data_IF_960191747171
#
_entry.id   IF_960191747171
#
_cell.length_a   1.000
_cell.length_b   1.000
_cell.length_c   1.000
_cell.angle_alpha   90.00
_cell.angle_beta   90.00
_cell.angle_gamma   90.00
#
_symmetry.space_group_name_H-M   'P 1'
#
loop_
_entity.id
_entity.type
_entity.pdbx_description
1 polymer ?
#
# COMPACT_ATOMS: atom_id res chain seq x y z
N UNK A 1 -5.62 4.32 -8.16
CA UNK A 1 -5.02 2.93 -7.66
C UNK A 1 -4.10 2.30 -7.64
N UNK A 2 -3.19 3.42 -6.90
CA UNK A 2 -1.45 3.19 -6.52
C UNK A 2 -1.64 2.34 -5.23
N UNK A 3 -2.13 2.85 -4.55
CA UNK A 3 -2.12 2.44 -3.08
C UNK A 3 -2.49 1.06 -2.27
N UNK A 4 -3.61 0.63 -3.01
CA UNK A 4 -4.08 -0.95 -2.78
C UNK A 4 -3.10 -1.37 -3.62
N UNK A 5 -2.94 -1.33 -4.26
CA UNK A 5 -1.87 -2.21 -5.48
C UNK A 5 -0.85 -2.01 -4.70
N UNK A 6 0.05 -1.29 -3.45
CA UNK A 6 1.10 -1.10 -2.95
C UNK A 6 0.69 -2.50 -1.82
N UNK A 7 -0.35 -2.51 -1.24
CA UNK A 7 -0.49 -3.09 -0.23
C UNK A 7 -0.68 -4.48 -0.37
N UNK A 8 -1.19 -4.77 -1.81
CA UNK A 8 -1.04 -6.48 -2.80
C UNK A 8 0.61 -6.56 -2.78
N UNK A 9 1.29 -5.50 -3.06
CA UNK A 9 3.06 -5.68 -3.45
C UNK A 9 4.03 -6.23 -1.84
N UNK A 10 3.45 -5.25 -0.70
CA UNK A 10 3.95 -5.79 0.09
C UNK A 10 3.51 -6.95 0.74
N UNK A 11 2.06 -7.47 0.88
CA UNK A 11 1.68 -9.12 1.11
C UNK A 11 2.12 -10.16 0.48
N UNK A 12 3.17 -9.53 -0.97
CA UNK A 12 3.66 -10.70 -1.79
C UNK A 12 4.86 -11.06 -1.05
N UNK A 13 5.53 -9.68 -0.31
CA UNK A 13 6.60 -9.49 -0.34
C UNK A 13 6.89 -10.42 1.07
N UNK A 14 6.41 -9.75 2.15
CA UNK A 14 5.87 -10.74 3.03
C UNK A 14 5.50 -12.45 2.59
N UNK A 15 4.40 -13.02 1.57
CA UNK A 15 4.30 -14.23 1.64
C UNK A 15 5.76 -14.73 1.15
N UNK A 16 6.46 -14.32 0.28
CA UNK A 16 7.38 -14.95 0.02
C UNK A 16 9.18 -14.93 0.76
N UNK A 17 9.17 -13.71 1.83
CA UNK A 17 9.56 -14.27 3.22
C UNK A 17 9.46 -14.93 3.69
N UNK A 18 8.00 -15.73 3.84
CA UNK A 18 7.56 -16.41 4.92
C UNK A 18 8.12 -17.75 4.15
N UNK A 19 7.97 -17.82 3.25
CA UNK A 19 7.85 -19.33 2.29
C UNK A 19 9.70 -19.85 1.85
N UNK A 20 10.20 -19.47 2.54
CA UNK A 20 11.68 -19.21 2.41
C UNK A 20 12.39 -20.27 1.53
N UNK A 21 13.15 -20.54 0.62
CA UNK A 21 13.16 -21.92 0.15
C UNK A 21 15.06 -21.75 -0.33
N UNK A 22 15.42 -22.63 0.44
CA UNK A 22 16.98 -22.82 1.13
C UNK A 22 17.35 -23.13 -0.20
N UNK A 23 16.59 -24.19 -1.33
CA UNK A 23 17.60 -24.57 -2.21
C UNK A 23 17.34 -23.10 -3.58
N UNK A 24 18.70 -23.25 -3.39
CA UNK A 24 19.86 -22.85 -4.22
C UNK A 24 19.02 -21.45 -5.89
N UNK A 25 19.32 -20.59 -6.13
CA UNK A 25 19.04 -20.15 -7.29
C UNK A 25 19.80 -19.88 -8.35
N UNK A 26 20.06 -21.86 -8.87
CA UNK A 26 20.47 -22.17 -9.78
C UNK A 26 19.60 -22.05 -11.28
N UNK A 27 17.87 -21.86 -10.90
CA UNK A 27 16.91 -21.69 -11.61
C UNK A 27 16.49 -20.81 -11.06
N UNK A 28 15.73 -19.60 -12.35
CA UNK A 28 14.82 -18.67 -11.49
C UNK A 28 13.50 -18.93 -11.77
N UNK A 29 13.29 -19.10 -10.32
CA UNK A 29 12.08 -19.81 -9.94
C UNK A 29 10.79 -18.84 -10.31
N UNK A 30 9.50 -19.69 -10.56
CA UNK A 30 8.32 -18.28 -10.60
C UNK A 30 8.18 -18.00 -8.90
N UNK A 31 7.49 -17.03 -9.04
CA UNK A 31 7.16 -16.47 -7.24
C UNK A 31 6.11 -17.65 -6.97
N UNK A 32 6.28 -17.73 -5.32
CA UNK A 32 5.23 -18.61 -4.83
C UNK A 32 3.64 -17.81 -4.65
N UNK A 33 4.16 -16.66 -5.30
CA UNK A 33 3.06 -15.51 -4.27
C UNK A 33 2.52 -15.67 -5.95
N UNK A 34 2.57 -15.49 -6.71
CA UNK A 34 1.99 -15.73 -8.29
C UNK A 34 1.32 -16.84 -8.28
N UNK A 35 1.56 -18.25 -8.50
CA UNK A 35 1.45 -19.17 -8.55
C UNK A 35 0.31 -19.68 -6.85
N UNK A 36 0.18 -18.87 -6.23
CA UNK A 36 -0.57 -19.05 -5.17
C UNK A 36 -1.89 -17.84 -4.92
N UNK A 37 -1.60 -16.95 -6.24
CA UNK A 37 -2.18 -15.77 -6.32
C UNK A 37 -2.82 -14.69 -5.45
N UNK A 38 -1.64 -14.36 -4.27
CA UNK A 38 -1.34 -13.88 -2.78
C UNK A 38 -2.14 -12.35 -3.59
N UNK A 39 -2.58 -11.72 -3.00
CA UNK A 39 -3.25 -10.35 -2.66
C UNK A 39 -3.55 -10.21 -1.15
N UNK A 40 -3.72 -8.82 -0.94
CA UNK A 40 -3.85 -8.81 0.23
C UNK A 40 -5.62 -8.66 0.33
N UNK A 41 -5.83 -8.98 1.64
CA UNK A 41 -6.76 -10.09 2.65
C UNK A 41 -7.02 -11.30 1.84
N UNK A 42 -6.21 -11.88 1.57
CA UNK A 42 -6.74 -12.98 0.30
C UNK A 42 -6.02 -14.62 0.75
N UNK A 43 -4.95 -14.35 1.56
CA UNK A 43 -4.23 -15.36 1.91
C UNK A 43 -3.49 -15.16 3.44
N UNK A 44 -3.17 -15.98 4.49
CA UNK A 44 -2.59 -16.36 5.41
C UNK A 44 -0.97 -16.42 5.36
N UNK A 45 -0.25 -15.47 6.45
CA UNK A 45 1.06 -14.77 6.35
C UNK A 45 1.45 -16.05 7.65
N UNK A 46 2.45 -16.12 7.79
CA UNK A 46 2.99 -16.83 9.28
C UNK A 46 3.36 -16.17 9.87
N UNK A 47 3.44 -14.27 9.57
CA UNK A 47 3.85 -13.53 10.50
C UNK A 47 2.94 -13.04 11.46
N UNK A 48 2.39 -13.81 12.41
CA UNK A 48 1.06 -12.97 12.78
C UNK A 48 1.57 -11.67 13.71
N UNK A 49 2.80 -11.37 14.10
CA UNK A 49 3.31 -9.93 14.38
C UNK A 49 3.09 -9.04 13.93
N UNK A 50 2.74 -9.29 12.06
CA UNK A 50 2.56 -7.89 11.80
C UNK A 50 1.02 -7.66 11.87
N UNK A 51 0.11 -8.28 12.01
CA UNK A 51 -1.16 -8.28 12.36
C UNK A 51 -1.19 -7.51 13.85
N UNK A 52 0.01 -6.59 14.30
CA UNK A 52 -0.03 -6.06 15.54
C UNK A 52 -1.06 -4.54 15.16
N UNK A 53 -0.82 -3.91 16.55
CA UNK A 53 -2.26 -2.31 15.90
C UNK A 53 -1.02 -1.83 15.53
N UNK A 54 -1.46 -0.93 14.39
CA UNK A 54 -0.44 0.32 14.02
C UNK A 54 0.39 -0.33 12.71
N UNK A 55 0.22 -1.47 11.81
CA UNK A 55 0.35 -2.03 11.45
C UNK A 55 -0.51 -2.32 9.69
N UNK A 56 0.23 -2.58 8.71
CA UNK A 56 -0.90 -2.84 7.52
C UNK A 56 -1.71 -3.95 7.77
N UNK A 57 -1.98 -4.57 8.30
CA UNK A 57 -2.60 -5.85 8.59
C UNK A 57 -3.33 -5.92 9.80
N UNK A 58 -2.84 -5.05 10.41
CA UNK A 58 -4.29 -4.53 11.58
C UNK A 58 -5.73 -3.52 10.76
N UNK A 59 -5.09 -3.56 9.73
CA UNK A 59 -6.64 -2.91 8.73
C UNK A 59 -7.17 -1.42 9.34
N UNK A 60 -6.25 -0.76 10.03
CA UNK A 60 -6.25 1.12 10.48
C UNK A 60 -7.31 1.19 10.21
N UNK A 61 -7.97 2.35 10.47
CA UNK A 61 -8.70 3.07 9.59
C UNK A 61 -8.36 3.51 8.01
N UNK A 62 -7.01 4.31 8.40
CA UNK A 62 -6.45 4.61 7.14
C UNK A 62 -6.54 3.46 6.16
N UNK A 63 -6.17 2.06 6.24
CA UNK A 63 -6.26 1.07 5.24
C UNK A 63 -7.71 0.75 5.07
N UNK A 64 -9.03 0.93 5.82
CA UNK A 64 -10.06 0.45 5.24
C UNK A 64 -10.55 1.83 4.52
N UNK A 65 -10.40 3.33 4.52
CA UNK A 65 -10.37 3.92 3.80
C UNK A 65 -9.89 3.97 2.76
N UNK A 66 -8.22 3.21 2.43
CA UNK A 66 -8.09 2.58 1.06
C UNK A 66 -8.54 2.19 0.47
N UNK A 67 -9.17 1.13 1.21
CA UNK A 67 -10.10 -0.16 0.32
C UNK A 67 -11.19 0.34 0.12
N UNK A 68 -11.97 0.89 1.01
CA UNK A 68 -13.08 1.64 0.69
C UNK A 68 -13.73 2.61 -0.93
N UNK A 69 -12.42 3.33 -0.78
CA UNK A 69 -12.13 4.07 -2.04
C UNK A 69 -11.82 3.34 -3.18
N UNK A 70 -11.00 2.45 -3.24
CA UNK A 70 -10.53 1.50 -4.59
C UNK A 70 -11.93 0.57 -4.71
N UNK A 71 -12.77 0.29 -3.51
CA UNK A 71 -14.07 -0.62 -4.10
C UNK A 71 -14.29 0.22 -4.80
N UNK A 72 -15.39 1.90 -4.44
CA UNK A 72 -15.94 2.59 -5.33
C UNK A 72 -15.11 2.74 -6.29
N UNK A 73 -13.88 3.07 -7.15
CA UNK A 73 -13.68 3.49 -8.05
C UNK A 73 -13.74 2.00 -8.94
N UNK A 74 -13.67 0.79 -8.88
CA UNK A 74 -13.68 -0.55 -9.53
C UNK A 74 -14.72 -0.84 -9.72
N UNK A 75 -15.93 -0.25 -9.05
CA UNK A 75 -17.36 -1.27 -9.08
C UNK A 75 -18.30 0.24 -9.70
N UNK A 76 -17.92 1.62 -9.24
CA UNK A 76 -18.83 2.47 -9.27
C UNK A 76 -17.96 3.90 -10.68
N UNK A 77 -16.65 3.15 -10.82
CA UNK A 77 -15.78 4.10 -11.90
C UNK A 77 -15.74 5.56 -10.88
N UNK A 78 -16.73 6.41 -10.84
CA UNK A 78 -16.56 7.98 -10.71
C UNK A 78 -16.63 8.31 -9.45
N UNK A 79 -15.96 8.96 -8.88
CA UNK A 79 -15.25 9.75 -7.44
C UNK A 79 -17.63 9.80 -7.22
N UNK A 80 -17.91 11.14 -8.21
CA UNK A 80 -19.04 11.21 -8.34
C UNK A 80 -19.83 11.11 -9.76
N UNK A 81 -21.09 11.13 -10.24
CA UNK A 81 -21.55 11.03 -11.09
C UNK A 81 -21.21 12.32 -11.79
N UNK A 82 -21.26 13.70 -11.09
CA UNK A 82 -20.41 14.85 -11.71
C UNK A 82 -19.28 14.95 -10.72
N UNK A 83 -18.29 14.55 -11.47
CA UNK A 83 -17.31 15.26 -10.51
C UNK A 83 -16.98 16.97 -10.76
N UNK A 84 -17.14 17.36 -9.91
CA UNK A 84 -17.58 18.70 -9.55
C UNK A 84 -16.54 19.23 -8.74
N UNK A 85 -15.72 20.52 -9.44
CA UNK A 85 -14.90 21.46 -8.94
C UNK A 85 -15.68 22.28 -8.64
N UNK A 86 -15.73 22.68 -7.07
CA UNK A 86 -16.63 23.77 -6.08
C UNK A 86 -15.36 24.83 -6.69
N UNK A 87 -15.97 26.16 -7.69
CA UNK A 87 -15.03 27.64 -7.26
C UNK A 87 -16.04 28.49 -6.37
N UNK A 88 -15.82 28.89 -4.85
CA UNK A 88 -16.25 29.15 -4.28
C UNK A 88 -16.27 30.55 -4.55
N UNK A 89 -17.78 31.28 -4.60
CA UNK A 89 -18.12 32.88 -4.92
C UNK A 89 -16.66 34.23 -4.19
N UNK A 90 -16.77 34.60 -4.87
CA UNK A 90 -15.23 35.60 -4.74
C UNK A 90 -15.80 36.44 -3.54
N UNK A 91 -15.74 36.46 -2.25
CA UNK A 91 -15.80 37.74 -1.18
C UNK A 91 -14.45 38.40 -1.06
N UNK A 92 -14.87 39.61 -1.18
CA UNK A 92 -14.35 41.13 -1.54
C UNK A 92 -12.81 41.25 -2.39
N UNK A 93 -12.77 40.53 -3.60
CA UNK A 93 -12.38 40.55 -4.79
C UNK A 93 -11.50 39.55 -4.56
N UNK A 94 -11.31 38.61 -3.86
CA UNK A 94 -9.91 37.54 -3.47
C UNK A 94 -10.84 35.91 -3.73
N UNK A 95 -9.84 35.43 -4.79
CA UNK A 95 -10.45 33.94 -5.29
C UNK A 95 -10.11 33.05 -4.22
N UNK A 96 -11.12 32.56 -3.84
CA UNK A 96 -10.97 31.58 -2.83
C UNK A 96 -10.64 30.25 -3.97
N UNK A 97 -10.04 29.40 -3.26
CA UNK A 97 -9.42 28.07 -3.46
C UNK A 97 -10.28 26.73 -4.27
N UNK A 98 -10.37 26.95 -5.45
CA UNK A 98 -11.05 25.63 -5.45
C UNK A 98 -10.85 23.82 -5.00
N UNK A 99 -11.95 23.43 -4.82
CA UNK A 99 -11.74 22.46 -4.06
C UNK A 99 -13.14 21.01 -4.32
N UNK A 100 -12.72 20.05 -3.96
CA UNK A 100 -13.46 18.80 -4.60
C UNK A 100 -14.20 18.42 -2.57
N UNK A 101 -15.23 17.87 -2.98
CA UNK A 101 -16.09 17.73 -1.44
C UNK A 101 -15.60 15.97 -1.51
N UNK A 102 -15.19 15.48 -0.28
CA UNK A 102 -15.30 14.38 0.09
C UNK A 102 -16.39 13.66 0.43
N UNK A 103 -16.73 12.43 0.37
CA UNK A 103 -17.52 11.71 0.44
C UNK A 103 -17.23 11.34 2.07
N UNK A 104 -18.54 11.37 2.73
CA UNK A 104 -18.69 11.07 4.53
C UNK A 104 -18.14 9.38 5.00
N UNK A 105 -17.19 9.58 5.95
CA UNK A 105 -16.40 8.34 6.19
C UNK A 105 -16.61 8.24 7.38
N UNK A 106 -17.21 7.07 7.95
CA UNK A 106 -17.80 6.71 9.53
C UNK A 106 -16.35 6.48 9.84
N UNK A 107 -16.51 6.50 11.78
CA UNK A 107 -15.60 6.10 12.31
C UNK A 107 -14.80 4.92 11.94
N UNK A 108 -15.66 3.68 11.58
CA UNK A 108 -14.47 2.36 11.34
C UNK A 108 -13.58 2.76 9.85
N UNK A 109 -14.16 4.24 8.78
CA UNK A 109 -13.44 4.01 7.88
C UNK A 109 -13.80 3.09 6.19
N UNK A 110 -15.23 3.40 6.38
CA UNK A 110 -16.32 3.31 5.43
C UNK A 110 -16.96 3.92 4.61
N UNK A 111 -17.39 4.07 3.43
CA UNK A 111 -18.36 5.09 3.16
C UNK A 111 -19.18 5.03 4.02
N UNK A 112 -20.26 6.29 4.11
CA UNK A 112 -21.42 5.89 4.68
C UNK A 112 -22.66 6.26 3.86
N UNK A 113 -23.22 5.00 4.43
CA UNK A 113 -24.13 4.48 3.31
C UNK A 113 -25.64 4.61 3.78
N UNK A 114 -26.63 4.64 2.66
CA UNK A 114 -28.11 4.34 3.29
C UNK A 114 -28.89 3.62 1.96
N UNK A 115 -29.18 2.82 2.19
CA UNK A 115 -29.58 1.79 1.02
C UNK A 115 -28.56 1.85 -0.29
N UNK A 116 -28.93 2.26 -1.63
CA UNK A 116 -27.99 2.01 -2.34
C UNK A 116 -26.90 3.26 -2.56
N UNK A 117 -27.55 4.40 -1.55
CA UNK A 117 -26.53 5.65 -1.88
C UNK A 117 -25.66 5.89 -0.80
N UNK A 118 -23.72 5.91 -1.14
CA UNK A 118 -22.90 5.88 -0.32
C UNK A 118 -22.03 7.46 -0.54
N UNK A 119 -22.53 8.17 -1.35
CA UNK A 119 -22.37 9.62 -1.67
C UNK A 119 -22.90 11.22 -0.57
N UNK A 120 -22.66 11.22 0.14
CA UNK A 120 -23.33 12.24 1.28
C UNK A 120 -21.88 12.97 1.11
N UNK A 121 -22.23 13.93 1.55
CA UNK A 121 -21.30 15.38 1.86
C UNK A 121 -21.28 16.03 3.16
N UNK A 122 -21.90 15.90 3.84
CA UNK A 122 -22.53 16.55 4.99
C UNK A 122 -21.59 17.27 5.59
N UNK A 123 -20.43 16.32 6.08
CA UNK A 123 -19.55 16.73 6.81
C UNK A 123 -18.76 18.05 6.05
N UNK A 124 -18.85 18.46 4.84
CA UNK A 124 -18.33 19.14 4.12
C UNK A 124 -16.51 19.07 4.08
N UNK A 125 -16.09 18.06 4.20
CA UNK A 125 -14.79 17.92 4.33
C UNK A 125 -14.43 18.15 3.16
N UNK A 126 -12.89 18.68 2.72
CA UNK A 126 -12.79 18.53 1.59
C UNK A 126 -11.46 17.92 1.01
N UNK A 127 -11.48 16.96 -0.34
CA UNK A 127 -10.36 16.09 -0.73
C UNK A 127 -8.78 16.65 -0.72
N UNK A 128 -8.65 18.25 -0.92
CA UNK A 128 -7.43 18.57 -0.81
C UNK A 128 -6.76 18.95 0.40
N UNK A 129 -7.74 18.87 1.33
CA UNK A 129 -7.20 19.32 2.75
C UNK A 129 -6.93 17.42 3.18
N UNK A 130 -7.65 16.67 3.41
CA UNK A 130 -8.03 15.38 2.88
C UNK A 130 -6.48 14.46 3.06
N UNK A 131 -6.24 14.50 1.42
CA UNK A 131 -5.70 13.87 0.95
C UNK A 131 -4.00 13.96 1.07
N UNK A 132 -3.39 14.92 1.34
CA UNK A 132 -2.47 15.04 1.47
C UNK A 132 -1.73 14.31 3.21
N UNK A 133 -2.84 14.16 4.05
CA UNK A 133 -2.37 13.58 5.61
C UNK A 133 -2.60 12.35 5.18
N UNK A 134 -3.77 11.77 4.35
CA UNK A 134 -4.48 10.68 4.17
C UNK A 134 -2.60 9.40 3.65
N UNK A 135 -2.17 10.28 2.89
CA UNK A 135 -1.25 9.71 2.24
C UNK A 135 -0.22 9.46 2.98
N UNK A 136 -0.13 10.70 3.77
CA UNK A 136 1.25 10.80 4.62
C UNK A 136 1.06 9.16 6.16
N UNK A 137 -0.30 9.09 6.20
CA UNK A 137 -0.33 8.82 7.42
C UNK A 137 -0.41 7.06 6.51
N UNK A 138 -0.96 6.48 5.45
CA UNK A 138 -0.17 5.47 5.00
C UNK A 138 0.85 5.11 4.81
N UNK A 139 1.69 5.52 4.43
CA UNK A 139 2.71 5.95 4.05
C UNK A 139 3.77 5.34 5.41
N UNK A 140 3.52 6.06 6.35
CA UNK A 140 4.06 5.58 7.84
C UNK A 140 3.66 4.64 8.32
N UNK A 141 2.57 3.90 8.06
CA UNK A 141 2.01 2.83 8.62
C UNK A 141 2.58 1.71 7.37
N UNK A 142 3.10 1.65 6.73
CA UNK A 142 3.64 1.27 5.64
C UNK A 142 5.25 0.75 5.65
N UNK A 143 5.53 2.12 6.45
CA UNK A 143 7.25 1.60 6.78
C UNK A 143 7.43 1.40 8.03
N UNK A 144 6.12 1.27 9.35
CA UNK A 144 6.28 0.79 10.18
C UNK A 144 6.28 -0.87 9.97
N UNK A 145 5.50 -1.10 8.99
CA UNK A 145 5.17 -2.39 9.05
C UNK A 145 6.55 -3.12 8.21
N UNK A 146 7.27 -2.28 7.25
CA UNK A 146 8.73 -3.03 6.42
C UNK A 146 9.35 -2.97 7.50
N UNK A 147 9.68 -2.17 8.96
CA UNK A 147 10.68 -2.24 9.88
C UNK A 147 10.50 -3.26 10.45
N UNK A 148 9.06 -3.44 11.03
CA UNK A 148 8.85 -4.96 11.84
C UNK A 148 8.92 -6.18 11.19
N UNK A 149 8.99 -6.33 9.87
CA UNK A 149 9.52 -7.25 8.70
C UNK A 149 10.73 -7.57 8.96
N UNK A 150 11.71 -6.33 9.37
CA UNK A 150 13.33 -6.75 8.76
C UNK A 150 13.70 -6.90 10.08
N UNK A 151 12.87 -7.00 11.30
CA UNK A 151 13.06 -7.39 12.58
C UNK A 151 12.94 -8.55 12.94
N UNK A 152 11.54 -8.95 11.98
CA UNK A 152 11.37 -10.55 12.96
C UNK A 152 12.37 -11.25 11.51
N UNK A 153 12.60 -10.79 10.39
CA UNK A 153 13.78 -11.96 9.32
C UNK A 153 14.74 -11.62 10.37
N UNK A 154 15.35 -10.41 11.35
CA UNK A 154 16.55 -10.46 11.84
C UNK A 154 16.48 -11.11 13.40
N UNK A 155 14.93 -11.84 13.79
CA UNK A 155 15.29 -12.50 14.60
C UNK A 155 15.01 -14.47 13.78
N UNK A 156 15.11 -14.40 12.95
CA UNK A 156 15.00 -15.82 12.33
C UNK A 156 16.02 -15.96 11.94
N UNK A 157 17.25 -15.26 11.51
CA UNK A 157 18.40 -15.69 11.22
C UNK A 157 19.51 -15.71 11.77
N UNK A 158 20.70 -16.86 12.25
CA UNK A 158 21.26 -16.97 12.78
C UNK A 158 22.62 -15.59 12.83
N UNK A 159 23.13 -15.45 13.75
CA UNK A 159 23.89 -14.24 13.97
C UNK A 159 25.04 -13.86 13.06
N UNK A 160 26.19 -15.42 13.09
CA UNK A 160 27.09 -15.74 12.29
C UNK A 160 26.92 -15.78 11.12
N UNK A 161 26.14 -15.95 10.14
CA UNK A 161 25.34 -16.21 8.31
C UNK A 161 25.05 -15.06 8.49
N UNK A 162 24.61 -13.30 8.58
CA UNK A 162 23.88 -12.49 7.95
C UNK A 162 25.32 -11.85 7.31
N UNK A 163 26.24 -11.46 8.05
CA UNK A 163 26.40 -10.47 7.09
C UNK A 163 27.96 -10.73 6.08
N UNK A 164 28.26 -12.15 6.04
CA UNK A 164 29.27 -12.80 5.21
C UNK A 164 28.26 -13.23 3.81
N UNK A 165 27.13 -13.82 4.24
CA UNK A 165 26.06 -13.89 3.28
C UNK A 165 25.20 -12.72 2.13
N UNK A 166 24.85 -11.66 3.35
CA UNK A 166 24.26 -10.34 2.41
C UNK A 166 25.27 -10.10 2.02
N UNK A 167 26.82 -9.92 2.22
CA UNK A 167 27.94 -9.29 1.80
C UNK A 167 27.90 -9.77 0.21
N UNK A 168 28.28 -11.35 0.28
CA UNK A 168 28.47 -12.10 -1.01
C UNK A 168 27.26 -11.89 -2.26
N UNK A 169 26.06 -12.10 -1.63
CA UNK A 169 24.79 -11.48 -2.53
C UNK A 169 24.83 -10.18 -3.18
N UNK A 170 25.33 -9.11 -2.16
CA UNK A 170 25.49 -7.39 -2.81
C UNK A 170 26.27 -7.80 -3.69
N UNK A 171 27.89 -8.45 -3.73
CA UNK A 171 28.65 -8.73 -4.47
C UNK A 171 28.46 -9.28 -6.21
N UNK A 172 27.82 -10.27 -5.57
CA UNK A 172 27.06 -11.18 -6.41
C UNK A 172 26.01 -10.12 -7.75
N UNK A 173 25.15 -8.92 -7.13
CA UNK A 173 24.05 -8.47 -7.88
C UNK A 173 24.70 -7.34 -8.08
N UNK A 174 25.75 -6.97 -7.68
CA UNK A 174 26.73 -5.47 -8.08
C UNK A 174 27.17 -5.94 -9.47
N UNK A 175 28.14 -7.35 -9.42
CA UNK A 175 29.01 -7.82 -10.51
C UNK A 175 27.89 -7.88 -11.80
N UNK A 176 26.63 -8.44 -11.63
CA UNK A 176 25.53 -8.91 -12.34
C UNK A 176 25.01 -7.39 -13.28
N UNK A 177 24.73 -6.40 -12.22
CA UNK A 177 24.40 -5.32 -12.95
C UNK A 177 25.58 -4.62 -13.96
N UNK A 178 27.18 -4.91 -13.40
CA UNK A 178 28.61 -4.53 -13.96
C UNK A 178 28.42 -5.19 -15.48
N UNK A 179 27.70 -5.97 -15.28
CA UNK A 179 28.20 -7.41 -16.47
C UNK A 179 27.18 -7.45 -17.55
N UNK A 180 25.57 -6.60 -17.13
CA UNK A 180 24.83 -6.11 -17.80
C UNK A 180 24.79 -5.19 -19.20
N UNK A 181 25.22 -5.15 -20.24
CA UNK A 181 25.73 -4.57 -21.42
C UNK A 181 24.63 -3.10 -21.34
N UNK A 182 25.39 -2.16 -21.54
CA UNK A 182 24.70 -0.79 -22.09
C UNK A 182 23.87 -0.94 -23.17
N UNK A 183 22.98 -1.56 -22.63
CA UNK A 183 21.58 -1.60 -23.64
C UNK A 183 21.35 0.36 -23.51
N UNK A 184 22.39 1.30 -24.45
CA UNK A 184 21.92 2.27 -24.63
C UNK A 184 20.54 2.11 -25.94
N UNK A 185 19.28 2.86 -25.34
CA UNK A 185 18.58 3.31 -26.38
C UNK A 185 18.68 2.96 -28.07
N UNK A 186 18.25 2.17 -28.79
CA UNK A 186 17.54 2.62 -29.89
C UNK A 186 16.21 3.21 -29.87
#
# INVERSE_FOLDING_TARGET
>A
MSLCSSFDLFTKVVYECSKYDINCFTEYKKLKCRKDSVLYKKVNYEFEELKADGLLYSEPRCVRIACSFRDEYIHNGSWDYRCAIYYPFVADGVAAEPFVLMPDVDDKGHLVTSGSRNKFYTKGDKVNVFLPGFVKDVMELLNNTIETLVDLLKKKTATGNRDKATNEVINMLQNYVSFLPNIKKQ
#
